data_IF_934543700552
#
_entry.id   IF_934543700552
#
_cell.length_a   1.000
_cell.length_b   1.000
_cell.length_c   1.000
_cell.angle_alpha   90.00
_cell.angle_beta   90.00
_cell.angle_gamma   90.00
#
_symmetry.space_group_name_H-M   'P 1'
#
loop_
_entity.id
_entity.type
_entity.pdbx_description
1 polymer ?
#
# COMPACT_ATOMS: atom_id res chain seq x y z
N UNK A 1 2.64 29.61 -5.26
CA UNK A 1 2.26 29.71 -3.44
C UNK A 1 3.24 28.39 -3.03
N UNK A 2 3.97 28.20 -2.26
CA UNK A 2 3.94 26.70 -1.29
C UNK A 2 2.68 26.46 -0.39
N UNK A 3 1.83 26.66 -0.26
CA UNK A 3 1.04 25.64 0.49
C UNK A 3 1.24 24.63 1.44
N UNK A 4 1.48 24.72 2.70
CA UNK A 4 1.63 23.69 3.18
C UNK A 4 0.35 22.75 3.44
N UNK A 5 0.72 21.78 2.59
CA UNK A 5 -0.34 20.73 2.51
C UNK A 5 -0.46 19.55 4.03
N UNK A 6 -1.37 19.90 4.91
CA UNK A 6 -1.63 19.38 6.43
C UNK A 6 -2.02 17.99 5.63
N UNK A 7 -1.54 16.97 5.21
CA UNK A 7 -2.43 15.36 5.32
C UNK A 7 -2.26 14.56 6.48
N UNK A 8 -4.01 15.05 6.82
CA UNK A 8 -4.55 13.67 8.00
C UNK A 8 -4.87 12.53 7.83
N UNK A 9 -5.25 11.52 8.47
CA UNK A 9 -5.91 10.41 7.78
C UNK A 9 -7.45 10.29 7.82
N UNK A 10 -7.88 11.64 7.96
CA UNK A 10 -9.68 11.61 7.30
C UNK A 10 -9.01 12.61 5.55
N UNK A 11 -8.04 13.05 5.20
CA UNK A 11 -8.07 14.18 4.19
C UNK A 11 -6.89 13.07 3.17
N UNK A 12 -6.08 12.58 3.46
CA UNK A 12 -4.93 11.57 3.26
C UNK A 12 -5.98 10.94 1.89
N UNK A 13 -6.85 10.60 1.76
CA UNK A 13 -7.61 9.74 0.40
C UNK A 13 -8.03 10.28 0.08
N UNK A 14 -8.97 11.50 0.13
CA UNK A 14 -9.66 12.38 -0.52
C UNK A 14 -8.19 13.25 -1.36
N UNK A 15 -7.05 14.09 -1.11
CA UNK A 15 -6.01 14.52 -1.09
C UNK A 15 -4.81 13.31 -2.36
N UNK A 16 -5.07 12.36 -1.73
CA UNK A 16 -4.36 11.16 -2.84
C UNK A 16 -5.34 11.12 -4.26
N UNK A 17 -6.16 11.21 -3.97
CA UNK A 17 -7.22 10.86 -4.96
C UNK A 17 -7.21 12.21 -6.37
N UNK A 18 -7.28 13.27 -5.62
CA UNK A 18 -6.70 14.23 -6.32
C UNK A 18 -5.40 14.37 -6.60
N UNK A 19 -4.37 14.03 -6.07
CA UNK A 19 -3.23 14.40 -6.73
C UNK A 19 -2.97 12.85 -7.67
N UNK A 20 -3.82 12.28 -7.54
CA UNK A 20 -3.43 10.85 -8.86
C UNK A 20 -4.09 12.31 -9.93
N UNK A 21 -5.44 12.60 -9.64
CA UNK A 21 -6.25 13.14 -11.17
C UNK A 21 -5.64 14.24 -11.55
N UNK A 22 -4.76 15.00 -11.17
CA UNK A 22 -4.17 16.25 -11.26
C UNK A 22 -2.73 15.55 -11.76
N UNK A 23 -2.32 14.75 -11.44
CA UNK A 23 -1.01 14.19 -11.87
C UNK A 23 0.06 14.45 -10.99
N UNK A 24 -0.19 15.10 -9.62
CA UNK A 24 0.28 15.98 -8.74
C UNK A 24 1.70 15.20 -8.20
N UNK A 25 2.56 14.77 -8.10
CA UNK A 25 3.53 13.82 -7.68
C UNK A 25 3.83 13.84 -6.00
N UNK A 26 4.34 15.49 -6.31
CA UNK A 26 4.60 15.98 -4.70
C UNK A 26 3.29 15.25 -3.51
N UNK A 27 2.56 15.50 -4.39
CA UNK A 27 1.31 15.38 -3.22
C UNK A 27 0.60 13.70 -3.05
N UNK A 28 1.43 12.86 -4.44
CA UNK A 28 0.93 11.64 -3.90
C UNK A 28 2.08 10.74 -3.24
N UNK A 29 3.04 11.59 -3.32
CA UNK A 29 4.19 11.04 -2.41
C UNK A 29 3.84 11.41 -0.68
N UNK A 30 3.60 12.61 -0.34
CA UNK A 30 3.40 13.09 0.93
C UNK A 30 2.24 12.08 1.49
N UNK A 31 0.97 12.28 0.33
CA UNK A 31 0.08 10.96 0.58
C UNK A 31 0.40 9.33 1.24
N UNK A 32 1.10 8.85 0.16
CA UNK A 32 2.03 7.72 0.53
C UNK A 32 2.69 7.79 1.77
N UNK A 33 3.27 8.49 1.67
CA UNK A 33 4.68 8.33 3.29
C UNK A 33 3.39 8.62 4.32
N UNK A 34 2.34 9.31 4.61
CA UNK A 34 1.51 9.22 5.52
C UNK A 34 1.08 8.04 5.98
N UNK A 35 -0.14 7.41 4.63
CA UNK A 35 -0.55 6.49 4.55
C UNK A 35 0.44 4.99 5.55
N UNK A 36 1.53 5.11 4.80
CA UNK A 36 2.86 4.27 5.06
C UNK A 36 2.86 4.43 6.46
N UNK A 37 3.12 5.58 7.16
CA UNK A 37 3.75 5.59 8.72
C UNK A 37 2.01 5.71 9.84
N UNK A 38 0.88 5.84 9.12
CA UNK A 38 -0.28 6.02 9.76
C UNK A 38 -0.52 4.33 10.46
N UNK A 39 -1.09 4.43 11.84
CA UNK A 39 -1.58 2.86 12.43
C UNK A 39 -2.31 2.75 12.17
N UNK A 40 -3.37 3.75 11.67
CA UNK A 40 -5.04 3.68 11.43
C UNK A 40 -5.06 2.63 9.74
N UNK A 41 -4.48 2.71 9.34
CA UNK A 41 -4.74 1.72 7.74
C UNK A 41 -4.24 0.40 8.14
N UNK A 42 -5.45 -0.48 7.71
CA UNK A 42 -4.49 -2.34 8.21
C UNK A 42 -3.75 -2.85 6.92
N UNK A 43 -3.12 -3.68 6.97
CA UNK A 43 -2.19 -4.00 5.67
C UNK A 43 -2.48 -4.08 4.68
N UNK A 44 -3.62 -4.79 4.39
CA UNK A 44 -5.03 -5.15 3.23
C UNK A 44 -5.05 -3.82 2.64
N UNK A 45 -5.89 -3.09 3.47
CA UNK A 45 -5.75 -1.76 2.78
C UNK A 45 -4.52 -0.85 2.40
N UNK A 46 -3.63 -0.78 3.02
CA UNK A 46 -2.56 -0.28 2.51
C UNK A 46 -2.21 -0.92 1.14
N UNK A 47 -2.44 -1.84 0.95
CA UNK A 47 -1.63 -2.70 -0.32
C UNK A 47 -3.50 -2.40 -1.47
N UNK A 48 -4.16 -2.70 -1.06
CA UNK A 48 -5.33 -2.11 -1.53
C UNK A 48 -5.13 -0.62 -2.03
N UNK A 49 -4.51 0.68 -1.25
CA UNK A 49 -4.57 1.87 -1.62
C UNK A 49 -3.27 2.33 -2.83
N UNK A 50 -2.24 0.97 -2.29
CA UNK A 50 -0.98 0.97 -3.45
C UNK A 50 -1.35 0.32 -4.54
N UNK A 51 -2.06 -0.58 -4.70
CA UNK A 51 -2.61 -1.36 -6.03
C UNK A 51 -3.37 -0.03 -6.33
N UNK A 52 -4.77 0.57 -6.04
CA UNK A 52 -5.49 1.35 -6.66
C UNK A 52 -4.30 2.59 -7.87
N UNK A 53 -3.38 3.31 -6.82
CA UNK A 53 -2.54 4.41 -6.72
C UNK A 53 -1.32 4.31 -7.59
N UNK A 54 -1.17 3.14 -7.74
CA UNK A 54 0.10 2.35 -8.25
C UNK A 54 1.21 3.37 -7.27
N UNK A 55 1.28 2.70 -5.70
CA UNK A 55 1.85 3.33 -4.84
C UNK A 55 2.94 2.70 -4.73
N UNK A 56 4.11 2.35 -5.43
CA UNK A 56 5.15 1.29 -5.28
C UNK A 56 6.36 1.29 -4.17
N UNK A 57 6.57 2.79 -3.31
CA UNK A 57 7.01 2.59 -2.10
C UNK A 57 5.92 2.12 -0.83
N UNK A 58 4.92 2.23 -0.66
CA UNK A 58 3.90 1.73 0.62
C UNK A 58 3.66 0.53 0.05
N UNK A 59 3.61 0.12 -1.63
CA UNK A 59 3.52 -1.33 -1.73
C UNK A 59 4.87 -2.54 -1.09
N UNK A 60 6.16 -1.83 -1.72
CA UNK A 60 7.07 -3.05 -1.28
C UNK A 60 7.55 -2.64 0.26
N UNK A 61 6.81 -1.73 1.23
CA UNK A 61 7.32 -1.36 2.42
C UNK A 61 6.37 -2.36 3.00
N UNK A 62 4.97 -2.47 2.53
CA UNK A 62 3.51 -3.16 3.39
C UNK A 62 4.21 -4.63 2.77
N UNK A 63 5.00 -5.09 1.96
CA UNK A 63 5.06 -6.01 1.73
C UNK A 63 5.95 -7.21 2.48
N UNK A 64 7.38 -6.28 2.58
CA UNK A 64 8.21 -6.35 3.47
C UNK A 64 8.24 -6.63 4.85
N UNK A 65 7.19 -5.59 5.62
CA UNK A 65 6.67 -5.29 7.02
C UNK A 65 6.34 -6.86 7.20
N UNK A 66 5.92 -7.79 6.24
CA UNK A 66 5.42 -9.56 6.94
C UNK A 66 6.87 -9.87 6.96
N UNK A 67 6.67 -10.73 7.88
CA UNK A 67 7.87 -11.80 8.33
C UNK A 67 7.82 -12.76 8.14
N UNK A 68 6.49 -13.59 8.00
CA UNK A 68 6.38 -14.59 7.43
C UNK A 68 5.20 -15.00 6.70
N UNK A 69 5.48 -16.27 5.53
CA UNK A 69 4.15 -16.82 4.52
C UNK A 69 3.04 -17.03 4.98
N UNK A 70 3.21 -17.34 6.23
CA UNK A 70 1.27 -17.45 6.74
C UNK A 70 0.73 -15.95 7.11
N UNK A 71 1.59 -14.46 7.43
CA UNK A 71 0.73 -13.48 7.56
C UNK A 71 0.28 -13.09 6.80
N UNK A 72 0.92 -13.66 5.34
CA UNK A 72 0.79 -12.66 3.82
C UNK A 72 -0.21 -13.57 3.58
N UNK A 73 -0.63 -15.08 3.40
CA UNK A 73 -1.84 -15.60 3.57
C UNK A 73 -3.03 -15.01 4.37
N UNK A 74 -2.69 -14.92 5.31
CA UNK A 74 -3.90 -14.12 6.01
C UNK A 74 -4.74 -12.88 4.93
N UNK A 75 -3.91 -12.36 3.97
CA UNK A 75 -4.85 -10.71 2.96
C UNK A 75 -5.48 -11.67 2.39
N UNK A 76 -5.73 -13.27 1.99
CA UNK A 76 -6.76 -14.10 1.29
C UNK A 76 -8.17 -13.65 2.15
N UNK A 77 -8.02 -13.67 3.53
CA UNK A 77 -9.22 -13.87 4.16
C UNK A 77 -9.80 -12.17 3.88
N UNK A 78 -8.77 -11.15 3.51
CA UNK A 78 -9.60 -9.80 3.65
C UNK A 78 -10.72 -9.80 2.49
N UNK A 79 -11.50 -8.81 2.73
CA UNK A 79 -12.18 -8.59 1.51
C UNK A 79 -11.57 -7.81 0.40
N UNK A 80 -10.29 -7.13 0.64
CA UNK A 80 -9.55 -6.27 0.04
C UNK A 80 -8.95 -7.29 -0.92
N UNK A 81 -8.72 -8.16 -0.55
CA UNK A 81 -7.84 -9.42 -1.34
C UNK A 81 -8.83 -9.45 -2.92
N UNK A 82 -10.16 -9.74 -2.71
CA UNK A 82 -10.88 -9.83 -3.97
C UNK A 82 -10.81 -8.95 -5.01
N UNK A 83 -10.35 -7.32 -4.56
CA UNK A 83 -10.43 -6.39 -5.41
C UNK A 83 -8.64 -5.86 -6.09
N UNK A 84 -7.67 -7.23 -5.39
CA UNK A 84 -6.24 -6.67 -5.96
C UNK A 84 -6.32 -6.96 -7.24
N UNK A 85 -5.41 -6.30 -8.21
CA UNK A 85 -5.29 -6.67 -9.68
C UNK A 85 -4.29 -7.68 -9.73
N UNK A 86 -4.24 -8.91 -10.63
CA UNK A 86 -3.35 -9.74 -10.77
C UNK A 86 -1.58 -8.91 -10.33
N UNK A 87 -1.36 -7.90 -10.80
CA UNK A 87 -0.04 -7.39 -10.46
C UNK A 87 0.23 -6.89 -9.13
N UNK A 88 -0.56 -6.89 -8.29
CA UNK A 88 -0.80 -7.16 -6.99
C UNK A 88 -0.74 -8.48 -6.52
N UNK A 89 -1.68 -9.55 -6.85
CA UNK A 89 -1.81 -10.73 -6.54
C UNK A 89 -0.16 -11.81 -6.94
N UNK A 90 0.21 -11.13 -7.98
CA UNK A 90 1.70 -11.63 -8.53
C UNK A 90 3.36 -11.47 -7.22
N UNK A 91 2.78 -9.79 -6.73
CA UNK A 91 3.79 -9.25 -6.49
C UNK A 91 3.82 -9.81 -4.59
N UNK A 92 2.40 -10.14 -4.32
CA UNK A 92 2.25 -10.82 -2.90
C UNK A 92 2.89 -12.48 -3.19
N UNK A 93 2.69 -12.89 -3.79
CA UNK A 93 3.06 -14.48 -4.46
C UNK A 93 4.85 -14.29 -4.16
N UNK A 94 5.49 -13.47 -5.05
CA UNK A 94 6.85 -13.11 -5.56
C UNK A 94 7.27 -13.20 -3.70
N UNK A 95 6.68 -12.36 -2.63
CA UNK A 95 7.05 -12.07 -1.42
C UNK A 95 6.77 -13.44 -0.50
N UNK A 96 5.91 -13.86 -0.72
CA UNK A 96 5.71 -15.58 -0.04
C UNK A 96 6.88 -15.97 -0.62
N UNK A 97 6.67 -16.57 -1.92
CA UNK A 97 8.09 -17.62 -2.26
C UNK A 97 9.65 -17.28 -1.43
N UNK A 98 9.85 -15.83 -1.71
CA UNK A 98 11.30 -15.38 -0.65
C UNK A 98 10.88 -15.84 0.29
N UNK A 99 10.00 -15.63 1.02
CA UNK A 99 9.81 -16.10 2.27
C UNK A 99 10.31 -17.31 2.83
N UNK A 100 9.48 -18.39 1.74
CA UNK A 100 9.97 -19.56 2.05
C UNK A 100 11.18 -20.38 1.36
N UNK A 101 11.73 -19.63 0.91
CA UNK A 101 12.95 -19.85 -0.05
C UNK A 101 14.38 -19.44 0.87
N UNK A 102 13.99 -18.53 1.60
CA UNK A 102 14.57 -18.22 2.92
C UNK A 102 14.38 -18.88 4.43
N UNK A 103 13.93 -20.00 4.16
CA UNK A 103 13.42 -20.63 5.31
C UNK A 103 14.12 -22.01 4.96
N UNK A 104 15.17 -22.58 3.82
CA UNK A 104 15.92 -23.37 3.53
C UNK A 104 17.12 -23.36 3.36
#
# INVERSE_FOLDING_TARGET
>A
FPGRIMISDSTVLHTLALGDRFQMERVRDLAERHIRDSNKFKPAEKLRLADQYRLVMLRNSCLQSFSTAREIGKLETTPEYANFSDKMKAAICDRIMKLTNAMN
#
